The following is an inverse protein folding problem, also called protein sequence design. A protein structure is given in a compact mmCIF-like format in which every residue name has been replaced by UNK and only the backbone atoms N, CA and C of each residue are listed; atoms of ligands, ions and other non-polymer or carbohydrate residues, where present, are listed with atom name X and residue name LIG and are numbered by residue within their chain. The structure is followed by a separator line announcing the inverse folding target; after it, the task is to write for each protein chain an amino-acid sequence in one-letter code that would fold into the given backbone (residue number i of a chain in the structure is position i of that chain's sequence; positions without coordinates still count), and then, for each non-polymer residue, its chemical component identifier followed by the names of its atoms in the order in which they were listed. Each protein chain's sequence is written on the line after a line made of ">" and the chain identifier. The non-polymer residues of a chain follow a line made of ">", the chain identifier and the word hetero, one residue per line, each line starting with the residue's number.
data_IF_592214907011
#
_entry.id   IF_592214907011
#
_cell.length_a   1.000
_cell.length_b   1.000
_cell.length_c   1.000
_cell.angle_alpha   90.00
_cell.angle_beta   90.00
_cell.angle_gamma   90.00
#
_symmetry.space_group_name_H-M   'P 1'
#
loop_
_entity.id
_entity.type
_entity.pdbx_description
1 polymer ?
#
# COMPACT_ATOMS: atom_id res chain seq x y z
N UNK A 1 13.22 -20.25 -10.80
CA UNK A 1 13.59 -19.43 -12.07
C UNK A 1 14.92 -19.11 -12.34
N UNK A 2 15.83 -19.21 -13.22
CA UNK A 2 17.12 -19.00 -13.14
C UNK A 2 16.85 -17.32 -13.91
N UNK A 3 17.93 -16.17 -12.99
CA UNK A 3 17.83 -15.35 -13.73
C UNK A 3 16.85 -14.27 -13.27
N UNK A 4 15.00 -14.54 -13.02
CA UNK A 4 14.36 -14.04 -12.45
C UNK A 4 13.25 -13.60 -13.95
N UNK A 5 12.36 -13.50 -13.45
CA UNK A 5 11.08 -13.00 -14.84
C UNK A 5 10.80 -11.88 -14.83
N UNK A 6 11.15 -10.72 -14.23
CA UNK A 6 10.84 -9.53 -14.66
C UNK A 6 9.86 -8.89 -13.66
N UNK A 7 9.72 -9.73 -12.88
CA UNK A 7 8.08 -9.52 -12.03
C UNK A 7 8.55 -8.15 -10.48
N UNK A 8 9.65 -9.00 -10.04
CA UNK A 8 9.59 -7.58 -9.39
C UNK A 8 9.80 -6.16 -9.66
N UNK A 9 10.47 -5.82 -10.54
CA UNK A 9 10.16 -4.82 -11.53
C UNK A 9 9.03 -3.76 -11.74
N UNK A 10 8.13 -4.75 -12.16
CA UNK A 10 6.66 -4.51 -12.44
C UNK A 10 5.84 -4.46 -11.06
N UNK A 11 5.89 -5.28 -10.19
CA UNK A 11 5.39 -5.01 -8.96
C UNK A 11 5.74 -3.92 -8.30
N UNK A 12 7.20 -3.45 -8.29
CA UNK A 12 7.63 -2.14 -7.22
C UNK A 12 6.71 -1.19 -8.52
N UNK A 13 6.79 -1.20 -9.56
CA UNK A 13 5.89 -0.21 -11.11
C UNK A 13 4.54 0.09 -10.17
N UNK A 14 4.20 -0.81 -9.63
CA UNK A 14 2.50 -1.30 -9.38
C UNK A 14 2.30 -0.94 -7.97
N UNK A 15 3.46 -0.88 -7.18
CA UNK A 15 3.22 -1.06 -5.90
C UNK A 15 1.77 -0.21 -4.91
N UNK A 16 1.68 1.18 -5.49
CA UNK A 16 0.68 1.35 -4.85
C UNK A 16 -1.12 0.47 -4.80
N UNK A 17 -1.04 0.78 -6.48
CA UNK A 17 -2.15 -0.17 -6.49
C UNK A 17 -2.32 -1.23 -5.61
N UNK A 18 -1.10 -2.29 -5.78
CA UNK A 18 -1.22 -3.51 -5.47
C UNK A 18 -1.62 -3.44 -3.80
N UNK A 19 -0.89 -2.22 -2.86
CA UNK A 19 -1.33 -1.51 -1.69
C UNK A 19 -3.03 -1.47 -1.25
N UNK A 20 -3.24 -0.56 -2.30
CA UNK A 20 -4.74 0.31 -2.48
C UNK A 20 -5.35 -1.17 -2.11
N UNK A 21 -5.19 -2.37 -3.41
CA UNK A 21 -6.05 -3.63 -3.00
C UNK A 21 -6.13 -3.95 -1.90
N UNK A 22 -4.87 -4.16 -1.32
CA UNK A 22 -4.70 -5.37 -0.16
C UNK A 22 -5.28 -5.05 0.49
N UNK A 23 -5.45 -3.55 1.12
CA UNK A 23 -6.05 -2.80 1.82
C UNK A 23 -7.79 -2.72 1.87
N UNK A 24 -8.06 -2.48 0.64
CA UNK A 24 -9.37 -3.25 0.52
C UNK A 24 -9.94 -4.73 0.83
N UNK A 25 -9.00 -5.06 0.24
CA UNK A 25 -9.45 -6.80 0.64
C UNK A 25 -9.56 -7.00 2.31
N UNK A 26 -8.91 -5.99 3.03
CA UNK A 26 -8.13 -6.38 4.17
C UNK A 26 -9.46 -5.35 5.06
N UNK A 27 -9.64 -4.37 4.51
CA UNK A 27 -11.52 -3.57 5.16
C UNK A 27 -12.43 -4.42 4.79
N UNK A 28 -13.05 -4.79 3.95
CA UNK A 28 -14.18 -5.24 3.45
C UNK A 28 -14.29 -7.47 3.96
N UNK A 29 -13.35 -7.49 4.53
CA UNK A 29 -13.03 -8.78 4.86
C UNK A 29 -14.25 -9.14 5.97
N UNK A 30 -14.77 -9.92 5.88
CA UNK A 30 -16.21 -10.16 7.08
C UNK A 30 -15.78 -10.99 7.86
N UNK A 31 -14.22 -11.78 8.38
CA UNK A 31 -14.06 -12.76 9.11
C UNK A 31 -13.75 -11.40 10.70
N UNK A 32 -13.70 -10.59 10.05
CA UNK A 32 -13.27 -9.26 11.59
C UNK A 32 -11.81 -9.46 12.74
N UNK A 33 -11.43 -10.46 12.41
CA UNK A 33 -9.85 -11.10 13.51
C UNK A 33 -8.43 -11.41 11.96
N UNK A 34 -8.98 -11.14 10.65
CA UNK A 34 -8.25 -11.76 10.14
C UNK A 34 -8.35 -12.97 9.67
N UNK A 35 -8.19 -14.10 8.56
CA UNK A 35 -8.69 -15.29 7.95
C UNK A 35 -6.89 -15.78 7.19
N UNK A 36 -6.89 -16.63 7.10
CA UNK A 36 -6.21 -17.39 5.91
C UNK A 36 -5.96 -16.49 4.39
N UNK A 37 -7.47 -16.56 3.98
CA UNK A 37 -7.64 -15.27 2.61
C UNK A 37 -6.93 -13.81 2.47
N UNK A 38 -7.25 -13.19 3.81
CA UNK A 38 -6.77 -11.71 3.62
C UNK A 38 -5.77 -11.33 4.61
N UNK A 39 -4.95 -11.83 5.46
CA UNK A 39 -3.75 -11.70 6.07
C UNK A 39 -2.92 -12.87 6.14
N UNK A 40 -3.27 -13.78 5.39
CA UNK A 40 -2.50 -15.13 4.87
C UNK A 40 -2.36 -15.96 6.67
N UNK A 41 -1.71 -17.22 6.15
CA UNK A 41 -1.47 -18.17 7.37
C UNK A 41 -1.01 -17.51 8.37
N UNK A 42 -1.89 -17.79 9.44
CA UNK A 42 -1.06 -17.71 10.72
C UNK A 42 -0.92 -18.02 11.85
N UNK A 43 -0.75 -18.81 12.87
CA UNK A 43 -0.44 -19.40 13.97
C UNK A 43 -2.03 -19.40 14.68
N UNK A 44 -2.48 -18.15 14.67
CA UNK A 44 -3.47 -17.37 15.51
C UNK A 44 -4.17 -16.26 14.73
N UNK A 45 -5.41 -16.27 15.08
CA UNK A 45 -6.55 -15.34 14.04
C UNK A 45 -7.36 -14.48 15.22
N UNK A 46 -6.38 -13.46 16.08
CA UNK A 46 -7.07 -12.89 17.19
C UNK A 46 -7.32 -11.50 16.79
N UNK A 47 -7.42 -10.68 15.67
CA UNK A 47 -7.24 -9.43 15.11
C UNK A 47 -6.05 -8.29 15.46
N UNK A 48 -5.25 -9.08 15.95
CA UNK A 48 -3.77 -8.25 16.36
C UNK A 48 -3.38 -7.75 14.30
N UNK A 49 -2.78 -9.32 13.83
CA UNK A 49 -2.24 -9.44 12.75
C UNK A 49 -3.10 -8.25 11.93
N UNK A 50 -4.29 -8.24 11.75
CA UNK A 50 -5.35 -7.45 10.54
C UNK A 50 -5.23 -6.25 11.16
N UNK A 51 -5.46 -5.79 12.25
CA UNK A 51 -5.41 -4.33 13.01
C UNK A 51 -3.74 -3.85 12.49
N UNK A 52 -2.66 -4.59 12.52
CA UNK A 52 -1.11 -4.30 12.05
C UNK A 52 -0.93 -3.67 10.55
N UNK A 53 -1.57 -4.90 10.00
CA UNK A 53 -1.47 -4.37 8.53
C UNK A 53 -2.39 -3.29 7.82
N UNK A 54 -3.48 -3.50 8.46
CA UNK A 54 -4.29 -1.93 8.17
C UNK A 54 -3.87 -0.45 8.44
N UNK A 55 -3.26 -0.92 10.19
CA UNK A 55 -2.27 0.49 10.37
C UNK A 55 -1.05 0.43 9.34
N UNK A 56 -0.17 -0.30 9.61
CA UNK A 56 0.85 0.00 8.06
C UNK A 56 0.69 0.39 7.34
N UNK A 57 -0.35 -0.75 6.54
CA UNK A 57 -0.80 -0.58 5.21
C UNK A 57 -0.87 1.10 4.85
N UNK A 58 -1.65 2.00 5.29
CA UNK A 58 -2.09 2.79 5.30
C UNK A 58 -1.44 4.24 5.83
N UNK A 59 -0.25 3.79 6.76
CA UNK A 59 0.85 4.62 6.94
C UNK A 59 1.37 4.64 5.38
N UNK A 60 1.73 3.38 5.13
CA UNK A 60 2.84 3.30 4.06
C UNK A 60 1.87 4.05 2.41
N UNK A 61 0.71 3.64 2.51
CA UNK A 61 -0.19 4.87 1.71
C UNK A 61 0.19 6.13 1.52
N UNK A 62 0.40 6.46 2.72
CA UNK A 62 0.80 7.97 3.25
C UNK A 62 2.00 8.70 2.97
N UNK A 63 2.67 7.56 3.16
CA UNK A 63 4.78 7.85 2.78
C UNK A 63 4.38 7.72 1.26
N UNK A 64 3.95 7.33 0.39
CA UNK A 64 4.31 6.69 -0.84
C UNK A 64 3.64 8.22 -1.65
N UNK A 65 2.09 8.24 -1.17
CA UNK A 65 1.55 9.98 -1.64
C UNK A 65 2.74 10.93 -1.51
N UNK A 66 3.01 11.28 -0.42
CA UNK A 66 4.42 12.42 -0.08
C UNK A 66 5.10 12.14 -0.78
N UNK A 67 6.28 10.68 -1.52
CA UNK A 67 7.33 10.69 -1.60
C UNK A 67 6.92 11.01 -3.63
N UNK A 68 5.56 10.67 -4.02
CA UNK A 68 4.58 10.91 -5.54
C UNK A 68 4.64 12.43 -5.96
N UNK A 69 4.10 13.24 -4.70
CA UNK A 69 3.68 14.55 -4.45
C UNK A 69 4.92 14.95 -5.46
N UNK A 70 4.49 15.85 -6.79
CA UNK A 70 5.11 17.08 -7.93
C UNK A 70 5.85 17.68 -6.96
N UNK A 71 6.92 18.44 -7.31
CA UNK A 71 7.60 19.52 -5.88
C UNK A 71 6.68 20.61 -6.14
N UNK A 72 6.68 21.27 -5.19
CA UNK A 72 5.83 22.79 -5.08
C UNK A 72 6.25 23.41 -6.66
N UNK A 73 5.17 23.60 -7.32
CA UNK A 73 5.29 24.79 -8.23
C UNK A 73 5.62 25.92 -7.72
N UNK A 74 7.01 26.12 -7.27
CA UNK A 74 6.56 27.46 -6.88
C UNK A 74 6.26 28.56 -8.20
N UNK A 75 5.24 28.81 -7.77
CA UNK A 75 4.47 29.68 -9.47
C UNK A 75 5.21 31.17 -9.23
N UNK A 76 5.82 31.37 -10.72
CA UNK A 76 6.95 32.72 -10.79
C UNK A 76 6.64 33.61 -10.14
N UNK A 77 6.82 34.03 -8.95
CA UNK A 77 7.31 35.46 -8.99
C UNK A 77 7.56 36.45 -10.11
N UNK A 78 6.41 36.78 -10.81
CA UNK A 78 6.71 37.45 -12.37
C UNK A 78 5.49 37.26 -12.94
N UNK A 79 4.07 37.57 -12.90
CA UNK A 79 3.41 37.82 -13.68
C UNK A 79 3.53 39.52 -13.35
N UNK A 80 4.45 39.78 -14.44
CA UNK A 80 4.63 41.34 -14.72
C UNK A 80 3.12 41.51 -15.35
N UNK A 81 2.39 42.23 -15.10
CA UNK A 81 1.69 43.95 -15.92
C UNK A 81 0.89 44.51 -14.95
#
# INVERSE_FOLDING_TARGET
>A
VPGGVGLAPEIHKGFPAILARALELLGDCACGTGCPSCVGPMPRYDGVVRRAALHLGRALTAELERAQAPPPQIAPAGAFA
#
